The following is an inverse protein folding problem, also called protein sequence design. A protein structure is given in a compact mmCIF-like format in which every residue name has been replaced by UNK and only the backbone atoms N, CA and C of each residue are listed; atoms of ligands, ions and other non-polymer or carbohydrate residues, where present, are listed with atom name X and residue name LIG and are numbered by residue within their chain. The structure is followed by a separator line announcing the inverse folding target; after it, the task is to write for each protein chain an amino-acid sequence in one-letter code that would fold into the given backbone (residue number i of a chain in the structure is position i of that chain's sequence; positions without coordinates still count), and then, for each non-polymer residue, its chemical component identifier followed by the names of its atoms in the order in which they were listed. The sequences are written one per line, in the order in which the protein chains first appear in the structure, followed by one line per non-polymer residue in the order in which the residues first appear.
data_IF_832135141249
#
_entry.id   IF_832135141249
#
_cell.length_a   1.000
_cell.length_b   1.000
_cell.length_c   1.000
_cell.angle_alpha   90.00
_cell.angle_beta   90.00
_cell.angle_gamma   90.00
#
_symmetry.space_group_name_H-M   'P 1'
#
loop_
_entity.id
_entity.type
_entity.pdbx_description
1 polymer ?
#
# COMPACT_ATOMS: atom_id res chain seq x y z
N UNK A 1 -37.43 -3.98 19.70
CA UNK A 1 -38.16 -3.95 18.58
C UNK A 1 -37.29 -3.97 17.50
N UNK A 2 -37.08 -4.17 16.72
CA UNK A 2 -36.17 -4.40 15.24
C UNK A 2 -36.41 -3.21 14.73
N UNK A 3 -35.72 -2.29 13.90
CA UNK A 3 -35.44 -0.89 13.44
C UNK A 3 -36.02 -1.41 11.98
N UNK A 4 -36.73 -0.65 11.48
CA UNK A 4 -37.12 -0.87 10.15
C UNK A 4 -35.66 -0.39 9.22
N UNK A 5 -34.90 -0.88 8.25
CA UNK A 5 -33.92 -0.35 7.26
C UNK A 5 -34.55 0.62 6.08
N UNK A 6 -33.94 2.07 6.81
CA UNK A 6 -34.70 2.63 5.29
C UNK A 6 -32.91 3.33 4.98
N UNK A 7 -33.03 3.97 3.52
CA UNK A 7 -32.03 4.64 3.16
C UNK A 7 -30.66 5.89 3.64
N UNK A 8 -31.60 6.45 4.92
CA UNK A 8 -31.38 7.58 5.54
C UNK A 8 -30.59 6.63 6.54
N UNK A 9 -30.73 5.26 7.54
CA UNK A 9 -29.85 4.42 8.75
C UNK A 9 -28.82 3.82 7.83
N UNK A 10 -28.59 3.70 6.47
CA UNK A 10 -27.81 3.17 6.05
C UNK A 10 -26.55 4.48 6.12
N UNK A 11 -26.96 5.60 5.60
CA UNK A 11 -26.34 6.08 4.71
C UNK A 11 -25.78 7.13 6.16
N UNK A 12 -26.62 6.90 7.36
CA UNK A 12 -25.94 7.00 8.81
C UNK A 12 -25.06 6.35 9.21
N UNK A 13 -25.43 4.50 8.84
CA UNK A 13 -23.87 3.51 9.11
C UNK A 13 -22.96 4.18 8.32
N UNK A 14 -23.06 4.03 7.39
CA UNK A 14 -21.84 4.03 6.51
C UNK A 14 -21.06 5.72 6.40
N UNK A 15 -21.40 6.29 6.88
CA UNK A 15 -20.58 7.78 7.97
C UNK A 15 -20.02 7.35 8.95
N UNK A 16 -20.88 6.72 10.11
CA UNK A 16 -20.08 6.43 11.23
C UNK A 16 -19.37 5.11 11.15
N UNK A 17 -19.08 4.37 9.97
CA UNK A 17 -18.01 3.53 9.98
C UNK A 17 -16.69 3.79 9.08
N UNK A 18 -16.95 4.95 8.33
CA UNK A 18 -16.44 5.84 7.00
C UNK A 18 -15.22 6.46 8.19
N UNK A 19 -15.78 6.72 9.51
CA UNK A 19 -15.12 7.87 10.22
C UNK A 19 -14.38 7.01 11.27
N UNK A 20 -14.34 6.20 11.31
CA UNK A 20 -14.09 5.06 12.25
C UNK A 20 -12.79 4.57 11.11
N UNK A 21 -12.95 4.33 10.31
CA UNK A 21 -11.76 3.61 9.76
C UNK A 21 -10.75 4.73 9.14
N UNK A 22 -11.22 6.38 9.06
CA UNK A 22 -10.19 7.48 8.82
C UNK A 22 -9.97 7.66 9.81
N UNK A 23 -9.90 7.40 11.63
CA UNK A 23 -9.67 7.17 12.69
C UNK A 23 -8.53 6.48 12.85
N UNK A 24 -8.75 4.47 12.55
CA UNK A 24 -7.67 3.87 12.58
C UNK A 24 -6.27 4.31 11.03
N UNK A 25 -6.59 4.87 10.12
CA UNK A 25 -5.91 4.74 9.25
C UNK A 25 -4.61 5.60 9.42
N UNK A 26 -5.27 6.93 10.23
CA UNK A 26 -4.64 8.32 10.77
C UNK A 26 -3.64 7.69 11.99
N UNK A 27 -3.97 7.15 12.15
CA UNK A 27 -3.47 6.26 13.08
C UNK A 27 -1.76 6.12 13.54
N UNK A 28 -1.46 5.52 11.99
CA UNK A 28 0.01 4.94 11.79
C UNK A 28 0.06 6.14 10.88
N UNK A 29 1.61 6.16 10.35
CA UNK A 29 2.52 6.99 9.72
C UNK A 29 3.38 5.96 9.09
N UNK A 30 3.33 5.48 7.71
CA UNK A 30 3.94 4.32 6.74
C UNK A 30 5.13 4.98 6.57
N UNK A 31 6.03 3.98 6.73
CA UNK A 31 7.61 4.28 6.93
C UNK A 31 8.28 4.31 5.30
N UNK A 32 7.21 3.43 4.35
CA UNK A 32 7.76 3.15 3.21
C UNK A 32 8.22 4.22 2.66
N UNK A 33 7.99 5.79 2.88
CA UNK A 33 8.43 7.14 2.18
C UNK A 33 9.85 7.20 2.76
N UNK A 34 10.51 7.04 3.82
CA UNK A 34 11.41 7.12 4.29
C UNK A 34 12.49 6.47 3.52
N UNK A 35 12.36 5.35 3.29
CA UNK A 35 13.03 4.19 2.89
C UNK A 35 12.97 3.50 1.09
N UNK A 36 11.68 4.15 0.53
CA UNK A 36 11.94 3.78 -1.31
C UNK A 36 12.29 5.47 -1.35
N UNK A 37 11.98 5.29 -2.86
CA UNK A 37 11.13 6.17 -3.87
C UNK A 37 10.43 5.92 -4.24
N UNK A 38 9.25 7.08 -4.10
CA UNK A 38 7.92 6.72 -4.52
C UNK A 38 8.48 7.32 -6.22
N UNK A 39 7.08 6.52 -6.82
CA UNK A 39 6.96 6.71 -8.20
C UNK A 39 5.59 6.97 -8.43
N UNK A 40 4.76 7.39 -8.75
CA UNK A 40 3.58 7.28 -9.13
C UNK A 40 3.47 6.64 -10.37
N UNK A 41 2.68 5.36 -10.61
CA UNK A 41 2.58 4.41 -11.83
C UNK A 41 1.29 4.64 -12.33
N UNK A 42 0.75 4.77 -13.76
CA UNK A 42 -0.12 4.53 -14.32
C UNK A 42 -0.59 3.25 -15.27
N UNK A 43 0.68 2.58 -15.81
CA UNK A 43 0.43 1.32 -16.09
C UNK A 43 -0.04 0.39 -15.11
N UNK A 44 -0.46 -0.66 -16.02
CA UNK A 44 -0.20 -2.17 -15.29
C UNK A 44 0.97 -3.00 -14.75
N UNK A 45 2.47 -2.16 -15.22
CA UNK A 45 3.90 -2.40 -14.71
C UNK A 45 4.65 -1.49 -15.52
N UNK A 46 5.74 -1.26 -15.02
CA UNK A 46 6.43 -0.25 -14.75
C UNK A 46 7.95 -0.58 -14.92
N UNK A 47 8.52 -0.99 -16.45
CA UNK A 47 9.67 -1.11 -16.65
C UNK A 47 10.55 0.11 -16.83
N UNK A 48 11.84 -0.28 -15.75
CA UNK A 48 13.02 1.05 -15.63
C UNK A 48 14.45 0.22 -16.20
N UNK A 49 14.27 0.70 -18.04
CA UNK A 49 15.76 -0.03 -18.52
C UNK A 49 16.79 0.55 -18.31
N UNK A 50 17.02 2.03 -17.30
CA UNK A 50 17.94 2.62 -17.00
C UNK A 50 18.64 2.08 -15.57
N UNK A 51 17.93 1.63 -15.07
CA UNK A 51 18.37 0.99 -13.78
C UNK A 51 19.64 -0.23 -13.63
N UNK A 52 19.53 -1.13 -14.75
CA UNK A 52 21.18 -1.78 -14.64
C UNK A 52 21.92 -1.58 -15.04
N UNK A 53 22.58 -0.41 -15.28
CA UNK A 53 24.18 0.06 -15.40
C UNK A 53 24.58 1.29 -14.65
N UNK A 54 24.36 1.82 -14.21
CA UNK A 54 25.21 2.85 -13.60
C UNK A 54 26.26 2.91 -13.14
N UNK A 55 27.73 3.31 -14.04
CA UNK A 55 28.42 2.56 -12.75
C UNK A 55 28.99 3.68 -12.24
N UNK A 56 29.71 2.69 -10.76
CA UNK A 56 30.22 3.46 -10.12
C UNK A 56 31.34 4.59 -10.28
N UNK A 57 31.25 5.42 -9.86
CA UNK A 57 32.35 6.41 -9.84
C UNK A 57 33.57 6.05 -9.76
N UNK A 58 34.65 6.52 -10.16
CA UNK A 58 35.82 5.82 -9.60
C UNK A 58 36.67 7.53 -9.59
N UNK A 59 37.91 7.36 -9.58
CA UNK A 59 38.77 8.28 -9.29
C UNK A 59 39.30 8.76 -10.14
N UNK A 60 39.44 10.12 -10.45
CA UNK A 60 39.84 10.17 -11.80
C UNK A 60 41.65 9.91 -12.22
N UNK A 61 42.03 8.62 -12.48
CA UNK A 61 43.31 8.60 -12.61
C UNK A 61 43.48 8.26 -14.51
N UNK A 62 44.17 9.38 -14.92
CA UNK A 62 44.81 9.15 -16.49
C UNK A 62 43.27 9.54 -17.48
N UNK A 63 43.30 9.08 -18.43
CA UNK A 63 42.50 9.28 -19.17
C UNK A 63 40.57 9.37 -18.94
N UNK A 64 39.82 9.70 -19.80
CA UNK A 64 38.76 9.51 -19.38
C UNK A 64 38.21 8.25 -19.70
N UNK A 65 37.73 7.09 -19.00
CA UNK A 65 37.11 5.84 -19.70
C UNK A 65 35.56 5.93 -19.73
N UNK A 66 35.51 5.60 -21.01
CA UNK A 66 33.70 5.59 -21.36
C UNK A 66 33.31 4.21 -21.18
N UNK A 67 32.27 4.07 -20.16
CA UNK A 67 31.78 2.52 -19.95
C UNK A 67 30.73 2.61 -20.65
N UNK A 68 30.20 1.31 -21.47
CA UNK A 68 28.96 0.84 -22.30
C UNK A 68 28.23 0.85 -21.14
N UNK A 69 26.58 0.81 -21.44
CA UNK A 69 25.94 0.87 -20.66
C UNK A 69 24.84 -0.17 -21.35
N UNK A 70 24.76 -1.59 -20.42
CA UNK A 70 23.61 -2.65 -20.43
C UNK A 70 22.25 -2.43 -20.33
N UNK A 71 21.65 -2.75 -21.38
CA UNK A 71 20.19 -2.15 -21.28
C UNK A 71 19.61 -3.57 -20.17
N UNK A 72 19.77 -4.29 -18.71
CA UNK A 72 18.91 -4.84 -17.96
C UNK A 72 17.61 -4.30 -17.60
N UNK A 73 16.42 -4.40 -18.23
CA UNK A 73 15.11 -3.83 -17.63
C UNK A 73 15.03 -4.44 -16.50
N UNK A 74 14.20 -3.73 -14.95
CA UNK A 74 13.63 -4.20 -14.23
C UNK A 74 12.43 -3.54 -14.26
N UNK A 75 11.45 -4.83 -14.41
CA UNK A 75 9.61 -4.79 -14.55
C UNK A 75 9.12 -4.89 -13.40
N UNK A 76 8.26 -3.86 -12.74
CA UNK A 76 7.64 -3.93 -11.24
C UNK A 76 6.50 -4.25 -12.14
N UNK A 77 5.73 -5.05 -11.67
CA UNK A 77 3.97 -5.22 -11.68
C UNK A 77 3.46 -5.11 -10.79
N UNK A 78 2.17 -3.74 -11.20
CA UNK A 78 1.20 -3.76 -10.38
C UNK A 78 0.28 -4.64 -9.29
N UNK A 79 0.21 -4.82 -8.64
CA UNK A 79 -0.33 -6.00 -7.56
C UNK A 79 -1.55 -5.33 -6.70
N UNK A 80 -2.94 -6.08 -6.63
CA UNK A 80 -4.06 -5.16 -6.37
C UNK A 80 -4.34 -6.06 -5.15
N UNK A 81 -4.90 -5.13 -4.00
CA UNK A 81 -5.08 -5.76 -2.81
C UNK A 81 -6.31 -4.91 -2.34
N UNK A 82 -7.57 -6.28 -1.70
CA UNK A 82 -8.79 -5.89 -1.34
C UNK A 82 -8.54 -6.40 0.26
N UNK A 83 -9.14 -5.62 1.31
CA UNK A 83 -10.02 -5.75 2.33
C UNK A 83 -11.60 -5.63 2.52
N UNK A 84 -12.65 -6.29 2.22
CA UNK A 84 -13.76 -5.92 2.71
C UNK A 84 -14.23 -7.03 4.19
N UNK A 85 -15.26 -5.98 5.05
CA UNK A 85 -15.97 -6.17 6.10
C UNK A 85 -17.25 -6.09 5.66
N UNK A 86 -17.49 -7.22 5.82
CA UNK A 86 -19.39 -7.26 6.08
C UNK A 86 -20.37 -7.02 7.53
N UNK A 87 -21.57 -6.09 7.34
CA UNK A 87 -22.33 -5.87 8.48
C UNK A 87 -23.70 -6.43 8.50
N UNK A 88 -23.75 -7.23 9.31
CA UNK A 88 -24.69 -8.58 9.55
C UNK A 88 -26.45 -7.21 9.16
N UNK A 89 -27.57 -7.34 8.34
CA UNK A 89 -28.40 -6.93 8.65
C UNK A 89 -29.28 -6.82 9.94
N UNK A 90 -28.95 -8.28 10.63
CA UNK A 90 -29.71 -8.20 12.04
C UNK A 90 -29.23 -7.50 13.04
N UNK A 91 -27.78 -6.89 12.26
CA UNK A 91 -26.92 -6.51 13.53
C UNK A 91 -27.46 -4.51 13.32
N UNK A 92 -28.32 -4.27 12.06
CA UNK A 92 -28.55 -2.60 11.73
C UNK A 92 -29.98 -3.16 12.12
N UNK A 93 -30.69 -3.92 11.78
CA UNK A 93 -32.20 -3.82 13.07
C UNK A 93 -32.18 -4.13 13.84
N UNK A 94 -31.13 -4.18 15.12
CA UNK A 94 -30.75 -4.40 16.54
C UNK A 94 -30.33 -3.40 16.91
N UNK A 95 -29.88 -2.26 16.29
CA UNK A 95 -28.99 -1.28 16.44
C UNK A 95 -27.81 -1.29 17.45
N UNK A 96 -26.77 -2.68 16.91
CA UNK A 96 -25.87 -2.89 16.85
C UNK A 96 -24.17 -2.37 16.91
N UNK A 97 -24.34 -1.42 15.50
CA UNK A 97 -23.36 -0.83 14.50
C UNK A 97 -22.15 -0.08 15.41
N UNK A 98 -22.59 0.14 17.15
CA UNK A 98 -21.72 0.85 17.63
C UNK A 98 -20.24 -0.49 17.87
N UNK A 99 -20.52 -1.58 17.83
CA UNK A 99 -19.78 -3.06 17.96
C UNK A 99 -18.99 -2.72 16.77
N UNK A 100 -19.27 -2.33 15.57
CA UNK A 100 -18.50 -2.50 13.91
C UNK A 100 -17.38 -1.35 14.08
N UNK A 101 -17.12 -0.34 15.29
CA UNK A 101 -16.27 1.02 15.39
C UNK A 101 -14.76 0.28 15.62
N UNK A 102 -14.39 -0.76 16.46
CA UNK A 102 -13.71 -1.25 16.54
C UNK A 102 -12.63 -1.84 15.12
N UNK A 103 -13.19 -2.96 14.66
CA UNK A 103 -12.99 -3.39 13.63
C UNK A 103 -12.95 -2.57 12.16
N UNK A 104 -13.71 -1.10 11.90
CA UNK A 104 -13.66 -0.20 11.26
C UNK A 104 -12.24 0.02 11.26
N UNK A 105 -11.81 0.40 12.67
CA UNK A 105 -10.41 0.96 12.84
C UNK A 105 -9.25 -0.15 12.70
N UNK A 106 -9.75 -1.50 13.15
CA UNK A 106 -8.60 -1.89 12.38
C UNK A 106 -8.32 -2.07 11.20
N UNK A 107 -9.60 -1.99 10.08
CA UNK A 107 -9.52 -2.38 8.80
C UNK A 107 -8.45 -1.09 8.43
N UNK A 108 -8.95 0.25 8.77
CA UNK A 108 -8.42 1.71 8.68
C UNK A 108 -6.73 1.94 8.58
N UNK A 109 -6.26 1.00 10.08
CA UNK A 109 -4.67 0.42 10.81
C UNK A 109 -4.22 -0.34 9.44
N UNK A 110 -4.81 -1.81 8.88
CA UNK A 110 -4.35 -2.48 8.33
C UNK A 110 -4.04 -1.39 7.03
N UNK A 111 -4.94 -1.18 6.44
CA UNK A 111 -4.87 -0.31 5.05
C UNK A 111 -3.81 0.63 5.37
N UNK A 112 -3.10 1.69 6.18
CA UNK A 112 -1.88 2.09 6.58
C UNK A 112 -0.80 1.45 7.00
N UNK A 113 -0.70 0.76 7.23
CA UNK A 113 0.61 -0.45 7.45
C UNK A 113 0.58 -0.60 6.34
N UNK A 114 -0.44 -1.41 5.50
CA UNK A 114 0.55 -2.59 4.13
C UNK A 114 0.94 -2.23 3.46
N UNK A 115 1.21 -0.87 2.93
CA UNK A 115 2.65 -0.50 2.10
C UNK A 115 3.82 -0.40 3.05
N UNK A 116 4.10 -0.55 3.65
CA UNK A 116 5.04 -1.18 4.97
C UNK A 116 5.04 -2.69 4.56
N UNK A 117 4.46 -3.54 4.60
CA UNK A 117 4.29 -5.02 4.44
C UNK A 117 4.82 -4.99 3.49
N UNK A 118 4.59 -4.70 1.83
CA UNK A 118 5.12 -4.73 0.86
C UNK A 118 6.17 -4.32 0.57
N UNK A 119 6.90 -3.36 1.21
CA UNK A 119 7.94 -2.75 1.26
C UNK A 119 9.04 -3.77 1.93
N UNK A 120 8.48 -4.36 3.41
CA UNK A 120 9.32 -5.21 4.08
C UNK A 120 9.79 -6.66 3.17
N UNK A 121 8.28 -7.14 2.30
CA UNK A 121 8.41 -8.12 1.67
C UNK A 121 9.66 -8.21 0.89
N UNK A 122 9.97 -7.39 0.09
CA UNK A 122 10.92 -6.75 -0.99
C UNK A 122 12.25 -6.83 -0.43
N UNK A 123 12.25 -5.79 0.97
CA UNK A 123 13.52 -5.81 1.92
C UNK A 123 14.18 -7.25 1.92
N UNK A 124 13.41 -8.54 2.20
CA UNK A 124 13.37 -9.61 2.97
C UNK A 124 13.91 -10.67 1.98
N UNK A 125 13.17 -10.64 0.99
CA UNK A 125 13.63 -11.07 -0.20
C UNK A 125 14.67 -10.68 -0.77
N UNK A 126 15.83 -9.58 -0.73
CA UNK A 126 16.94 -8.79 -1.15
C UNK A 126 17.48 -9.78 -1.39
N UNK A 127 17.99 -10.79 -0.88
CA UNK A 127 19.07 -11.40 -1.19
C UNK A 127 18.69 -12.99 -1.85
N UNK A 128 17.44 -13.06 -2.56
CA UNK A 128 16.85 -14.01 -2.79
C UNK A 128 16.34 -14.25 -4.21
N UNK A 129 15.89 -12.83 -4.32
CA UNK A 129 15.11 -12.56 -5.58
C UNK A 129 15.91 -11.57 -6.87
N UNK A 130 15.46 -11.36 -8.30
CA UNK A 130 16.82 -11.27 -9.08
C UNK A 130 16.92 -9.55 -8.99
N UNK A 131 17.49 -8.71 -8.47
CA UNK A 131 17.50 -7.52 -8.15
C UNK A 131 18.77 -6.54 -8.77
N UNK A 132 18.48 -5.65 -8.74
CA UNK A 132 19.78 -4.37 -9.67
C UNK A 132 20.81 -3.86 -8.86
N UNK A 133 20.89 -4.26 -7.71
CA UNK A 133 21.56 -3.84 -6.53
C UNK A 133 23.22 -3.79 -7.29
#
# INVERSE_FOLDING_TARGET
MARVITPELLAAAQRGFKTSFQKGFAGYTAMYTLLATVVTSTAGEETYGWLGDIPKLREWIGDRQIKSLSSKGYTIKNRKFESTIGVSRDDIEDDKLGLYAPRFEMLGQSASTHPDEVLFELVNAAFSTECYD
#
